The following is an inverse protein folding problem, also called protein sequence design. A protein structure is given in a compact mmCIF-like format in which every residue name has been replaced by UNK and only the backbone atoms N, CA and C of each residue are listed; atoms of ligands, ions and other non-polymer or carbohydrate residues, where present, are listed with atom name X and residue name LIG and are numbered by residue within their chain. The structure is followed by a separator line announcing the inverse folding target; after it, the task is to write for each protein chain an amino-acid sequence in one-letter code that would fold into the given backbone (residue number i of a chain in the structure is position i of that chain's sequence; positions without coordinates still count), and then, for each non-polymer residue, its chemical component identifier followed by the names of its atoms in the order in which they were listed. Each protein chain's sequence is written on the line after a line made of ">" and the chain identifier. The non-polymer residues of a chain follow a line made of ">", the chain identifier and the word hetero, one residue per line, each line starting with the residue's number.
data_IF_607846454054
#
_entry.id   IF_607846454054
#
_cell.length_a   1.000
_cell.length_b   1.000
_cell.length_c   1.000
_cell.angle_alpha   90.00
_cell.angle_beta   90.00
_cell.angle_gamma   90.00
#
_symmetry.space_group_name_H-M   'P 1'
#
loop_
_entity.id
_entity.type
_entity.pdbx_description
1 polymer ?
#
# COMPACT_ATOMS: atom_id res chain seq x y z
N UNK A 1 -6.24 38.10 -2.18
CA UNK A 1 -5.54 37.21 -2.81
C UNK A 1 -5.45 35.85 -1.91
N UNK A 2 -5.95 35.09 -1.81
CA UNK A 2 -5.91 33.81 -1.15
C UNK A 2 -5.00 32.83 -2.05
N UNK A 3 -3.97 32.41 -1.43
CA UNK A 3 -3.13 31.47 -2.38
C UNK A 3 -4.14 30.60 -2.62
N UNK A 4 -4.31 29.85 -3.46
CA UNK A 4 -4.82 28.83 -3.87
C UNK A 4 -3.68 27.51 -3.52
N UNK A 5 -3.80 27.42 -2.48
CA UNK A 5 -2.94 25.87 -2.48
C UNK A 5 -3.47 24.92 -3.25
N UNK A 6 -3.41 24.77 -4.45
CA UNK A 6 -3.77 23.78 -4.98
C UNK A 6 -2.66 22.69 -4.54
N UNK A 7 -3.04 21.89 -3.91
CA UNK A 7 -2.65 21.04 -2.63
C UNK A 7 -3.69 19.65 -3.47
N UNK A 8 -2.52 19.06 -5.01
CA UNK A 8 -3.07 18.02 -6.15
C UNK A 8 -3.74 16.78 -4.99
N UNK A 9 -4.63 16.96 -4.79
CA UNK A 9 -5.38 16.16 -4.15
C UNK A 9 -5.51 14.89 -4.97
N UNK A 10 -4.42 14.05 -4.68
CA UNK A 10 -4.58 12.54 -5.17
C UNK A 10 -6.00 12.45 -5.77
N UNK A 11 -6.14 12.09 -7.26
CA UNK A 11 -7.37 11.80 -7.59
C UNK A 11 -7.49 10.30 -7.00
N UNK A 12 -9.37 9.98 -6.07
CA UNK A 12 -9.59 8.92 -5.97
C UNK A 12 -9.27 8.02 -6.92
N UNK A 13 -9.08 7.72 -7.91
CA UNK A 13 -9.44 6.75 -8.89
C UNK A 13 -7.46 6.91 -8.98
N UNK A 14 -6.60 7.62 -9.06
CA UNK A 14 -5.38 7.94 -9.26
C UNK A 14 -5.03 6.76 -7.86
N UNK A 15 -5.41 7.25 -6.86
CA UNK A 15 -5.30 6.28 -5.38
C UNK A 15 -5.15 4.86 -5.45
N UNK A 16 -6.52 4.59 -6.21
CA UNK A 16 -7.23 3.51 -6.10
C UNK A 16 -6.62 2.44 -7.06
N UNK A 17 -5.98 3.08 -8.05
CA UNK A 17 -5.15 2.44 -9.10
C UNK A 17 -3.77 2.28 -8.32
N UNK A 18 -3.22 2.66 -7.89
CA UNK A 18 -1.55 2.71 -6.78
C UNK A 18 -2.22 2.01 -5.78
N UNK A 19 -3.09 1.07 -4.99
CA UNK A 19 -2.94 0.62 -4.23
C UNK A 19 -3.45 -0.75 -4.72
N UNK A 20 -4.32 -0.79 -5.83
CA UNK A 20 -4.45 -2.29 -6.92
C UNK A 20 -2.97 -2.40 -6.98
N UNK A 21 -1.79 -1.41 -7.75
CA UNK A 21 -0.85 -1.93 -8.31
C UNK A 21 0.36 -2.90 -7.21
N UNK A 22 0.07 -1.59 -6.04
CA UNK A 22 1.55 -1.91 -4.58
C UNK A 22 0.65 -3.29 -4.66
N UNK A 23 -0.96 -4.02 -4.56
CA UNK A 23 -1.21 -5.70 -4.59
C UNK A 23 -0.45 -6.46 -5.16
N UNK A 24 -0.75 -6.25 -6.09
CA UNK A 24 -0.35 -7.24 -7.23
C UNK A 24 1.20 -6.99 -7.65
N UNK A 25 2.01 -6.11 -7.38
CA UNK A 25 3.46 -6.15 -6.98
C UNK A 25 4.02 -6.88 -5.93
N UNK A 26 3.38 -6.87 -4.98
CA UNK A 26 3.72 -7.78 -3.63
C UNK A 26 3.57 -8.76 -3.72
N UNK A 27 2.22 -9.77 -4.16
CA UNK A 27 1.65 -10.73 -4.20
C UNK A 27 2.34 -11.84 -5.09
N UNK A 28 2.93 -10.58 -5.93
CA UNK A 28 4.01 -11.21 -7.15
C UNK A 28 4.97 -11.95 -6.57
N UNK A 29 5.45 -11.37 -5.53
CA UNK A 29 7.02 -11.03 -4.30
C UNK A 29 7.40 -12.72 -4.22
N UNK A 30 8.21 -13.45 -4.48
CA UNK A 30 8.57 -14.59 -4.53
C UNK A 30 9.33 -14.90 -3.20
N UNK A 31 9.87 -14.32 -2.32
CA UNK A 31 10.05 -14.43 -0.60
C UNK A 31 9.10 -14.76 0.09
N UNK A 32 9.09 -15.84 0.63
CA UNK A 32 8.48 -16.23 1.91
C UNK A 32 7.67 -15.21 3.06
N UNK A 33 8.76 -14.57 3.46
CA UNK A 33 8.53 -13.37 4.50
C UNK A 33 7.48 -12.70 4.01
N UNK A 34 8.05 -11.99 2.86
CA UNK A 34 6.53 -10.93 1.94
C UNK A 34 5.26 -11.92 1.63
N UNK A 35 5.62 -12.68 1.60
CA UNK A 35 4.13 -13.64 1.31
C UNK A 35 3.01 -14.09 2.80
N UNK A 36 3.96 -14.09 4.00
CA UNK A 36 3.35 -14.21 4.97
C UNK A 36 2.44 -12.40 5.31
N UNK A 37 3.61 -11.66 5.29
CA UNK A 37 2.88 -10.49 5.44
C UNK A 37 1.94 -9.82 4.56
N UNK A 38 1.60 -10.36 2.98
CA UNK A 38 0.59 -9.97 2.26
C UNK A 38 -0.65 -11.00 2.58
N UNK A 39 -0.80 -12.17 3.30
CA UNK A 39 -1.55 -13.17 4.14
C UNK A 39 -2.01 -12.31 4.98
N UNK A 40 -1.42 -11.47 5.98
CA UNK A 40 -1.63 -10.80 6.95
C UNK A 40 -2.49 -9.67 6.51
N UNK A 41 -1.92 -8.41 5.58
CA UNK A 41 -2.34 -8.05 4.70
C UNK A 41 -4.08 -8.27 4.47
N UNK A 42 -4.25 -9.36 3.60
CA UNK A 42 -5.54 -9.63 3.19
C UNK A 42 -6.61 -9.74 4.55
N UNK A 43 -6.29 -10.58 5.60
CA UNK A 43 -7.04 -10.29 6.54
C UNK A 43 -7.55 -8.50 7.06
N UNK A 44 -6.45 -7.84 7.19
CA UNK A 44 -6.73 -6.30 7.61
C UNK A 44 -7.42 -5.91 6.67
N UNK A 45 -7.77 -6.14 5.61
CA UNK A 45 -8.13 -5.75 4.27
C UNK A 45 -9.37 -5.78 4.98
N UNK A 46 -9.92 -6.96 4.82
CA UNK A 46 -11.22 -7.08 5.02
C UNK A 46 -12.06 -6.42 6.36
N UNK A 47 -10.91 -6.46 7.52
CA UNK A 47 -11.05 -5.42 8.70
C UNK A 47 -11.63 -4.05 8.37
N UNK A 48 -10.50 -3.65 7.55
CA UNK A 48 -10.51 -2.52 7.27
C UNK A 48 -11.86 -2.21 6.36
N UNK A 49 -12.61 -2.85 5.45
CA UNK A 49 -13.24 -2.84 4.76
C UNK A 49 -14.74 -2.64 5.68
N UNK A 50 -14.94 -3.14 6.59
CA UNK A 50 -15.95 -3.80 8.09
C UNK A 50 -15.73 -2.29 8.45
N UNK A 51 -15.03 -1.99 9.04
CA UNK A 51 -14.86 -0.90 10.63
C UNK A 51 -14.62 0.37 9.97
N UNK A 52 -14.00 0.78 8.91
CA UNK A 52 -13.97 2.13 7.97
C UNK A 52 -15.02 2.34 6.82
N UNK A 53 -15.50 0.94 6.15
CA UNK A 53 -16.45 1.40 5.65
C UNK A 53 -16.09 0.78 4.13
N UNK A 54 -16.23 0.10 3.50
CA UNK A 54 -16.21 -0.47 1.71
C UNK A 54 -16.49 0.79 1.09
N UNK A 55 -15.24 0.89 0.65
CA UNK A 55 -14.90 1.81 -1.14
C UNK A 55 -14.56 2.91 0.19
N UNK A 56 -14.63 3.57 1.65
CA UNK A 56 -14.34 4.69 2.14
C UNK A 56 -12.72 4.81 1.61
N UNK A 57 -12.63 6.37 1.72
CA UNK A 57 -11.36 6.79 2.03
C UNK A 57 -10.54 6.55 3.12
N UNK A 58 -10.72 5.82 4.36
CA UNK A 58 -10.14 5.92 5.42
C UNK A 58 -9.81 4.44 5.49
N UNK A 59 -10.74 3.52 4.91
CA UNK A 59 -10.40 2.28 4.76
C UNK A 59 -9.18 2.25 2.89
N UNK A 60 -9.16 3.02 2.41
CA UNK A 60 -8.12 3.03 1.07
C UNK A 60 -6.84 3.21 1.94
N UNK A 61 -6.35 5.10 2.53
CA UNK A 61 -5.43 5.30 3.51
C UNK A 61 -5.49 3.66 4.20
N UNK A 62 -5.59 3.38 4.91
CA UNK A 62 -5.08 2.23 5.63
C UNK A 62 -4.49 0.79 4.81
N UNK A 63 -5.08 0.84 3.78
CA UNK A 63 -4.80 -0.51 2.52
C UNK A 63 -3.74 0.33 2.24
N UNK A 64 -3.03 1.29 2.04
CA UNK A 64 -2.07 1.81 1.35
C UNK A 64 -1.10 2.12 2.33
N UNK A 65 -1.26 2.25 3.63
CA UNK A 65 0.01 2.20 4.74
C UNK A 65 0.52 0.98 5.15
N UNK A 66 -0.53 0.26 5.00
CA UNK A 66 -0.04 -1.05 5.24
C UNK A 66 1.01 -2.21 4.01
N UNK A 67 0.63 -1.83 2.49
CA UNK A 67 1.26 -1.58 1.76
C UNK A 67 2.98 -1.34 1.97
N UNK A 68 2.65 -0.03 2.39
CA UNK A 68 3.77 0.85 2.59
C UNK A 68 4.81 -0.15 3.62
N UNK A 69 4.42 -0.59 4.64
CA UNK A 69 4.76 -1.14 5.30
C UNK A 69 5.50 -2.40 4.79
N UNK A 70 4.96 -3.11 4.12
CA UNK A 70 5.00 -4.62 3.42
C UNK A 70 6.49 -4.24 2.57
N UNK A 71 5.88 -2.91 1.25
CA UNK A 71 6.68 -2.76 0.64
C UNK A 71 8.44 -2.22 1.09
N UNK A 72 8.87 -1.90 2.36
CA UNK A 72 9.67 -0.94 3.37
C UNK A 72 10.70 -2.35 3.62
N UNK A 73 9.69 -3.63 3.79
CA UNK A 73 10.10 -4.79 4.03
C UNK A 73 11.29 -5.67 3.34
N UNK A 74 10.19 -5.50 1.90
CA UNK A 74 10.58 -6.19 0.44
C UNK A 74 12.23 -4.89 0.16
N UNK A 75 11.80 -4.42 0.33
CA UNK A 75 13.43 -3.25 -0.02
C UNK A 75 14.23 -3.66 1.13
N UNK A 76 14.24 -3.47 2.41
CA UNK A 76 15.43 -3.63 3.47
C UNK A 76 15.95 -4.89 3.82
N UNK A 77 15.28 -5.93 3.11
CA UNK A 77 15.68 -7.64 3.09
C UNK A 77 16.87 -7.75 1.62
N UNK A 78 16.41 -6.82 0.38
CA UNK A 78 17.54 -6.81 -0.61
C UNK A 78 18.78 -6.05 0.02
N UNK A 79 19.91 -6.85 0.39
CA UNK A 79 20.91 -6.50 0.82
C UNK A 79 21.04 -4.86 -0.53
N UNK A 80 22.13 -3.96 -0.20
CA UNK A 80 22.33 -3.47 -1.26
C UNK A 80 23.18 -3.61 -1.70
N UNK A 81 23.04 -3.74 -3.34
CA UNK A 81 23.64 -3.91 -4.14
C UNK A 81 25.45 -3.91 -3.73
N UNK A 82 26.13 -4.83 -4.05
CA UNK A 82 27.41 -4.77 -3.62
C UNK A 82 28.33 -3.90 -4.46
N UNK A 83 28.88 -2.81 -4.18
CA UNK A 83 29.44 -1.48 -4.90
C UNK A 83 30.20 -2.24 -6.41
N UNK A 84 30.51 -2.50 -7.21
CA UNK A 84 31.06 -3.14 -8.30
C UNK A 84 31.81 -1.99 -8.59
#
# INVERSE_FOLDING_TARGET
>A
MTRDHGEALIDRREFEEYVRRAEARLAADPRPEIARLVALYEELRLRFERDLGAGSRDAMVSRAAALMLIQYRAESADPPAATR
#
